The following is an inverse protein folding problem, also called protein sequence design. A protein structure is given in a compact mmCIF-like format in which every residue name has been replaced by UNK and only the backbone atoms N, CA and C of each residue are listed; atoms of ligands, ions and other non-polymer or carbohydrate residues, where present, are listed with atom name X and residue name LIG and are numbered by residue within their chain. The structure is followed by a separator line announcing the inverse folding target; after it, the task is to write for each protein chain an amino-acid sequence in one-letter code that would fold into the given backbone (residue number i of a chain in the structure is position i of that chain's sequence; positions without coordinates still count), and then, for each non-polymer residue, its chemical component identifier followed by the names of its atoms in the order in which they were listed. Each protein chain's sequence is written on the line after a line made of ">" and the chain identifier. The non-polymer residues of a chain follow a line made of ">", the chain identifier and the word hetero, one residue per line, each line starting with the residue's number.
data_IF_584859613398
#
_entry.id   IF_584859613398
#
_cell.length_a   1.000
_cell.length_b   1.000
_cell.length_c   1.000
_cell.angle_alpha   90.00
_cell.angle_beta   90.00
_cell.angle_gamma   90.00
#
_symmetry.space_group_name_H-M   'P 1'
#
loop_
_entity.id
_entity.type
_entity.pdbx_description
1 polymer ?
#
# COMPACT_ATOMS: atom_id res chain seq x y z
N UNK A 1 -27.53 19.66 4.04
CA UNK A 1 -26.50 18.94 4.17
C UNK A 1 -26.53 18.35 5.51
N UNK A 2 -26.71 17.20 5.86
CA UNK A 2 -26.67 16.74 7.43
C UNK A 2 -25.45 17.31 8.16
N UNK A 3 -25.71 17.92 9.25
CA UNK A 3 -24.71 17.77 9.89
C UNK A 3 -23.00 16.67 9.85
N UNK A 4 -23.67 15.86 10.09
CA UNK A 4 -22.42 14.76 9.82
C UNK A 4 -22.10 15.05 8.72
N UNK A 5 -21.76 15.15 7.71
CA UNK A 5 -20.40 15.54 6.55
C UNK A 5 -19.88 16.55 6.75
N UNK A 6 -20.29 18.02 7.95
CA UNK A 6 -19.33 18.80 7.99
C UNK A 6 -18.24 18.21 9.07
N UNK A 7 -18.61 17.61 9.63
CA UNK A 7 -17.84 16.98 11.16
C UNK A 7 -16.75 16.13 10.58
N UNK A 8 -16.83 15.68 9.70
CA UNK A 8 -15.70 14.76 8.43
C UNK A 8 -14.58 16.01 8.00
N UNK A 9 -15.27 16.41 7.08
CA UNK A 9 -14.34 17.46 6.65
C UNK A 9 -13.65 18.92 7.51
N UNK A 10 -14.11 18.91 8.46
CA UNK A 10 -13.31 19.98 9.96
C UNK A 10 -12.73 18.36 10.71
N UNK A 11 -12.68 17.49 10.38
CA UNK A 11 -12.45 16.29 10.60
C UNK A 11 -10.71 16.12 10.02
N UNK A 12 -10.59 16.71 8.45
CA UNK A 12 -9.41 16.74 7.66
C UNK A 12 -8.80 18.44 8.05
N UNK A 13 -9.77 19.21 8.74
CA UNK A 13 -8.64 20.68 7.98
C UNK A 13 -8.18 20.84 9.72
N UNK A 14 -8.20 20.02 11.04
CA UNK A 14 -7.36 20.39 12.38
C UNK A 14 -8.11 21.48 12.83
N UNK A 15 -9.56 21.81 13.14
CA UNK A 15 -10.23 22.74 13.58
C UNK A 15 -10.58 22.51 15.39
N UNK A 16 -10.45 21.04 15.69
CA UNK A 16 -11.21 20.32 16.68
C UNK A 16 -10.61 19.89 17.51
N UNK A 17 -8.92 19.86 17.97
CA UNK A 17 -8.00 18.55 18.51
C UNK A 17 -8.59 18.18 19.56
N UNK A 18 -9.39 19.08 20.36
CA UNK A 18 -10.23 18.32 21.56
C UNK A 18 -11.11 17.35 21.53
N UNK A 19 -11.70 17.20 20.04
CA UNK A 19 -12.79 16.35 20.11
C UNK A 19 -12.60 14.84 19.63
N UNK A 20 -11.31 15.22 18.88
CA UNK A 20 -10.09 14.00 18.42
C UNK A 20 -9.77 12.90 19.60
N UNK A 21 -9.41 13.46 20.62
CA UNK A 21 -8.56 12.96 21.90
C UNK A 21 -9.70 12.31 22.69
N UNK A 22 -11.44 12.16 22.70
CA UNK A 22 -11.69 11.53 23.25
C UNK A 22 -12.29 10.26 22.22
N UNK A 23 -11.80 10.02 20.67
CA UNK A 23 -12.43 9.29 19.86
C UNK A 23 -11.39 7.54 20.05
N UNK A 24 -10.39 7.80 20.77
CA UNK A 24 -9.37 6.75 20.61
C UNK A 24 -8.05 7.63 21.71
N UNK A 25 -7.84 6.08 22.40
CA UNK A 25 -6.33 6.21 23.13
C UNK A 25 -5.43 6.30 22.05
N UNK A 26 -5.04 7.33 21.49
CA UNK A 26 -4.19 7.74 20.46
C UNK A 26 -3.37 6.32 19.47
N UNK A 27 -3.05 5.66 20.03
CA UNK A 27 -2.31 4.86 19.49
C UNK A 27 -2.92 3.54 18.59
N UNK A 28 -4.24 3.13 18.80
CA UNK A 28 -5.10 2.17 18.34
C UNK A 28 -5.20 2.90 16.49
N UNK A 29 -5.81 3.98 17.35
CA UNK A 29 -6.19 4.56 15.42
C UNK A 29 -4.96 4.97 14.80
N UNK A 30 -3.92 5.03 15.19
CA UNK A 30 -2.48 5.88 14.53
C UNK A 30 -2.09 4.16 13.70
N UNK A 31 -2.43 2.90 14.57
CA UNK A 31 -1.83 1.92 14.28
C UNK A 31 -2.33 1.66 13.09
N UNK A 32 -3.89 1.76 12.69
CA UNK A 32 -5.19 1.36 11.75
C UNK A 32 -4.39 2.38 10.32
N UNK A 33 -4.42 3.58 10.57
CA UNK A 33 -4.08 4.41 9.70
C UNK A 33 -2.39 4.06 9.12
N UNK A 34 -1.67 3.64 9.79
CA UNK A 34 -0.31 3.15 9.59
C UNK A 34 -0.39 2.35 8.86
N UNK A 35 -1.56 1.24 9.25
CA UNK A 35 -1.54 -0.16 8.41
C UNK A 35 -2.01 0.00 7.17
N UNK A 36 -3.32 0.86 6.94
CA UNK A 36 -3.66 1.58 5.45
C UNK A 36 -2.68 1.89 4.84
N UNK A 37 -1.85 2.88 5.30
CA UNK A 37 -1.40 3.70 4.35
C UNK A 37 0.07 2.94 3.98
N UNK A 38 0.20 1.50 4.77
CA UNK A 38 1.52 0.77 4.80
C UNK A 38 1.13 -0.36 3.29
N UNK A 39 -0.30 -0.50 3.55
CA UNK A 39 -0.98 -1.31 2.74
C UNK A 39 -1.01 -0.83 1.29
N UNK A 40 -0.96 0.02 1.01
CA UNK A 40 -1.88 1.03 -0.11
C UNK A 40 -0.68 1.31 -0.57
N UNK A 41 1.08 1.45 0.07
CA UNK A 41 2.50 1.52 -0.22
C UNK A 41 2.57 0.23 -1.14
N UNK A 42 2.69 -0.78 -0.56
CA UNK A 42 2.63 -1.70 -0.79
C UNK A 42 2.31 -2.04 -1.92
N UNK A 43 0.70 -1.94 -2.39
CA UNK A 43 0.29 -2.12 -3.56
C UNK A 43 0.54 -1.23 -4.51
N UNK A 44 0.95 -0.22 -4.09
CA UNK A 44 1.40 0.58 -5.15
C UNK A 44 2.71 0.46 -5.74
N UNK A 45 3.48 -0.19 -4.87
CA UNK A 45 4.76 -0.79 -4.98
C UNK A 45 4.70 -2.06 -6.17
N UNK A 46 3.59 -3.15 -5.61
CA UNK A 46 3.21 -4.09 -6.15
C UNK A 46 3.57 -4.16 -7.92
N UNK A 47 2.30 -2.59 -8.08
CA UNK A 47 1.71 -2.81 -9.62
C UNK A 47 3.28 -1.72 -10.26
N UNK A 48 4.11 -0.90 -9.59
CA UNK A 48 5.06 -0.42 -10.29
C UNK A 48 5.84 -1.77 -10.75
N UNK A 49 6.33 -2.99 -9.59
CA UNK A 49 6.89 -3.90 -10.01
C UNK A 49 6.40 -4.52 -11.28
N UNK A 50 4.95 -5.10 -10.81
CA UNK A 50 4.23 -5.10 -12.08
C UNK A 50 4.37 -4.96 -13.30
N UNK A 51 4.29 -3.49 -13.26
CA UNK A 51 4.75 -2.84 -14.91
C UNK A 51 5.93 -3.09 -15.32
N UNK A 52 7.00 -3.13 -14.67
CA UNK A 52 8.64 -3.41 -14.74
C UNK A 52 8.94 -4.81 -15.14
N UNK A 53 8.13 -5.86 -14.84
CA UNK A 53 8.14 -6.97 -15.01
C UNK A 53 7.45 -7.18 -16.63
N UNK A 54 6.69 -6.59 -16.53
CA UNK A 54 5.87 -7.06 -18.04
C UNK A 54 6.33 -6.09 -18.89
N UNK A 55 7.18 -5.41 -18.84
CA UNK A 55 8.47 -4.62 -19.89
C UNK A 55 9.47 -5.52 -20.17
N UNK A 56 9.83 -6.16 -19.06
CA UNK A 56 10.96 -6.67 -18.93
C UNK A 56 11.00 -8.39 -19.49
N UNK A 57 10.05 -8.88 -19.13
CA UNK A 57 8.81 -9.81 -20.65
C UNK A 57 9.20 -10.08 -21.64
N UNK A 58 8.80 -8.26 -22.26
CA UNK A 58 8.40 -8.44 -23.43
C UNK A 58 9.67 -8.36 -24.21
N UNK A 59 10.98 -7.61 -23.38
CA UNK A 59 12.25 -7.49 -23.94
C UNK A 59 12.49 -9.22 -24.25
N UNK A 60 12.80 -9.73 -23.00
CA UNK A 60 12.99 -11.46 -22.94
C UNK A 60 12.42 -12.10 -24.30
N UNK A 61 11.81 -11.75 -25.26
CA UNK A 61 11.39 -12.29 -26.29
C UNK A 61 12.56 -11.29 -27.71
N UNK A 62 13.75 -10.76 -27.21
CA UNK A 62 14.26 -9.78 -27.92
C UNK A 62 15.47 -9.96 -27.91
N UNK A 63 16.13 -10.10 -29.13
CA UNK A 63 18.05 -10.69 -29.51
C UNK A 63 18.91 -9.91 -27.96
N UNK A 64 18.51 -8.65 -28.03
CA UNK A 64 19.31 -7.81 -26.93
C UNK A 64 19.58 -7.97 -25.50
N UNK A 65 18.15 -8.92 -25.38
CA UNK A 65 17.77 -8.84 -23.99
C UNK A 65 19.07 -10.02 -23.30
N UNK A 66 19.50 -9.59 -22.65
CA UNK A 66 20.20 -11.20 -21.31
C UNK A 66 19.72 -10.94 -19.50
N UNK A 67 19.54 -11.66 -18.91
CA UNK A 67 18.88 -11.94 -18.23
C UNK A 67 19.07 -11.51 -17.01
N UNK A 68 20.47 -11.21 -16.76
CA UNK A 68 21.05 -10.71 -15.68
C UNK A 68 22.08 -9.27 -15.80
N UNK A 69 21.85 -8.99 -17.13
CA UNK A 69 22.45 -7.43 -17.57
C UNK A 69 21.67 -6.81 -18.05
N UNK A 70 20.06 -7.15 -18.94
CA UNK A 70 19.43 -5.59 -19.03
C UNK A 70 18.41 -5.54 -18.01
N UNK A 71 18.26 -4.30 -17.70
CA UNK A 71 17.62 -3.83 -16.49
C UNK A 71 16.82 -2.44 -17.13
N UNK A 72 16.03 -1.83 -16.48
CA UNK A 72 14.49 -1.31 -16.85
C UNK A 72 14.67 -0.92 -15.32
N UNK A 73 14.01 0.59 -15.65
CA UNK A 73 13.28 1.65 -14.44
C UNK A 73 12.46 1.00 -13.29
N UNK A 74 12.42 0.76 -12.45
CA UNK A 74 10.85 1.24 -11.55
C UNK A 74 11.05 2.84 -11.13
N UNK A 75 9.33 2.73 -11.80
CA UNK A 75 8.98 4.16 -11.27
C UNK A 75 8.19 4.01 -9.88
N UNK A 76 8.53 4.46 -9.12
CA UNK A 76 8.24 4.62 -7.66
C UNK A 76 7.22 5.56 -7.60
N UNK A 77 6.88 5.94 -8.36
CA UNK A 77 6.18 7.64 -8.34
C UNK A 77 4.83 7.07 -7.52
N UNK A 78 4.18 7.88 -6.47
CA UNK A 78 3.07 7.40 -5.77
C UNK A 78 3.36 6.34 -4.38
N UNK A 79 4.27 6.07 -4.11
CA UNK A 79 5.12 5.06 -2.85
C UNK A 79 5.44 5.93 -2.12
N UNK A 80 5.02 6.07 -0.67
CA UNK A 80 5.42 7.10 0.12
C UNK A 80 7.07 7.07 0.89
N UNK A 81 7.12 5.63 0.40
CA UNK A 81 8.71 5.39 1.53
C UNK A 81 9.84 5.39 0.00
N UNK A 82 9.40 5.23 -1.13
CA UNK A 82 10.50 5.10 -2.10
C UNK A 82 11.07 6.55 -2.69
N UNK A 83 12.05 7.13 -2.27
CA UNK A 83 12.34 7.83 -3.22
C UNK A 83 13.08 7.61 -4.18
N UNK A 84 13.17 7.94 -5.64
CA UNK A 84 13.82 7.43 -6.68
C UNK A 84 13.73 6.94 -7.51
N UNK A 85 14.24 6.13 -8.26
CA UNK A 85 14.07 5.60 -9.74
C UNK A 85 15.18 4.44 -9.37
N UNK A 86 14.58 2.94 -9.70
CA UNK A 86 15.61 2.19 -9.44
C UNK A 86 15.79 1.06 -10.53
N UNK A 87 17.32 0.93 -10.53
CA UNK A 87 17.37 0.18 -11.92
C UNK A 87 17.45 -1.36 -11.68
N UNK A 88 16.40 -2.44 -12.47
CA UNK A 88 16.43 -3.71 -11.91
C UNK A 88 16.50 -4.67 -13.04
N UNK A 89 17.09 -6.15 -12.93
CA UNK A 89 16.50 -7.28 -13.99
C UNK A 89 15.93 -7.72 -13.90
N UNK A 90 15.32 -8.80 -14.77
CA UNK A 90 14.05 -9.78 -14.71
C UNK A 90 13.71 -10.40 -13.05
N UNK A 91 15.10 -11.05 -12.89
CA UNK A 91 15.22 -11.88 -11.77
C UNK A 91 15.19 -10.92 -10.26
N UNK A 92 15.57 -9.77 -10.97
CA UNK A 92 15.54 -8.90 -9.21
C UNK A 92 14.52 -8.47 -9.74
N UNK A 93 13.49 -8.13 -10.12
CA UNK A 93 12.49 -7.92 -10.22
C UNK A 93 11.77 -8.41 -9.61
N UNK A 94 11.04 -10.11 -10.38
CA UNK A 94 10.70 -11.03 -9.47
C UNK A 94 10.71 -11.35 -8.51
N UNK A 95 12.24 -11.47 -7.79
CA UNK A 95 12.28 -11.45 -6.49
C UNK A 95 11.73 -10.24 -5.45
N UNK A 96 12.05 -8.70 -6.00
CA UNK A 96 11.26 -7.82 -5.19
C UNK A 96 9.74 -7.72 -4.85
N UNK A 97 8.83 -8.62 -6.16
CA UNK A 97 7.45 -8.97 -6.12
C UNK A 97 7.19 -10.01 -5.44
N UNK A 98 7.94 -10.87 -5.35
CA UNK A 98 7.39 -11.72 -4.16
C UNK A 98 7.41 -11.65 -2.98
N UNK A 99 8.68 -10.29 -2.29
CA UNK A 99 8.88 -9.97 -1.14
C UNK A 99 8.08 -9.04 -0.82
N UNK A 100 7.63 -8.01 -1.56
CA UNK A 100 6.71 -7.07 -1.30
C UNK A 100 5.05 -7.66 -0.98
N UNK A 101 4.72 -8.90 -2.44
CA UNK A 101 4.02 -9.13 -2.07
C UNK A 101 3.00 -10.29 -1.00
N UNK A 102 4.26 -10.87 -0.29
CA UNK A 102 4.47 -11.36 0.95
C UNK A 102 4.22 -10.13 2.60
N UNK A 103 4.74 -9.11 2.36
CA UNK A 103 4.42 -8.35 3.43
C UNK A 103 3.11 -7.81 3.05
N UNK A 104 2.44 -7.31 1.85
CA UNK A 104 1.15 -7.20 1.46
C UNK A 104 0.03 -8.14 2.01
N UNK A 105 -0.08 -9.24 1.30
CA UNK A 105 -0.70 -10.74 2.27
C UNK A 105 -0.96 -10.78 3.76
N UNK A 106 0.25 -10.24 4.22
CA UNK A 106 0.32 -10.56 5.74
C UNK A 106 -0.25 -9.87 6.41
N UNK A 107 0.13 -7.99 5.95
CA UNK A 107 -0.72 -7.36 6.51
C UNK A 107 -2.10 -7.30 6.93
N UNK A 108 -2.56 -7.52 5.19
CA UNK A 108 -4.02 -7.63 4.95
C UNK A 108 -4.84 -9.13 5.55
N UNK A 109 -3.95 -9.93 5.87
CA UNK A 109 -4.52 -11.29 6.67
C UNK A 109 -4.68 -10.52 8.22
N UNK A 110 -3.64 -9.64 8.74
CA UNK A 110 -3.93 -9.02 9.97
C UNK A 110 -5.07 -8.34 10.12
N UNK A 111 -5.39 -7.20 9.06
CA UNK A 111 -6.60 -6.38 9.30
C UNK A 111 -7.75 -7.52 8.50
N UNK A 112 -8.08 -8.84 8.26
CA UNK A 112 -8.90 -9.39 8.04
C UNK A 112 -9.14 -10.14 9.28
N UNK A 113 -8.38 -10.73 10.22
CA UNK A 113 -8.32 -11.06 11.53
C UNK A 113 -8.79 -10.12 12.01
N UNK A 114 -8.43 -9.32 12.20
CA UNK A 114 -9.11 -7.82 13.28
C UNK A 114 -10.16 -7.64 12.98
N UNK A 115 -10.90 -7.69 11.68
CA UNK A 115 -11.84 -7.44 11.58
C UNK A 115 -12.78 -8.35 12.29
N UNK A 116 -12.82 -9.81 11.78
CA UNK A 116 -13.42 -10.99 12.13
C UNK A 116 -13.74 -11.20 14.09
N UNK A 117 -12.45 -10.45 14.35
CA UNK A 117 -12.21 -10.37 16.16
C UNK A 117 -13.07 -9.71 16.16
N UNK A 118 -12.63 -8.43 15.99
CA UNK A 118 -13.46 -6.96 16.67
C UNK A 118 -14.80 -7.00 16.56
N UNK A 119 -14.92 -6.75 14.93
CA UNK A 119 -16.23 -6.53 14.52
C UNK A 119 -17.14 -7.32 14.08
N UNK A 120 -16.94 -9.11 14.26
CA UNK A 120 -18.04 -9.65 13.51
C UNK A 120 -18.26 -9.90 11.85
N UNK A 121 -17.30 -8.67 11.23
CA UNK A 121 -17.18 -8.84 10.34
C UNK A 121 -15.67 -8.58 9.84
N UNK A 122 -15.19 -9.92 8.63
CA UNK A 122 -14.35 -9.92 8.61
C UNK A 122 -13.47 -8.54 7.13
N UNK A 123 -14.64 -7.94 6.71
CA UNK A 123 -13.81 -7.22 5.69
C UNK A 123 -13.99 -5.69 6.07
N UNK A 124 -15.00 -5.16 7.64
CA UNK A 124 -14.78 -4.35 8.05
C UNK A 124 -14.25 -3.23 8.23
N UNK A 125 -12.76 -3.73 8.37
CA UNK A 125 -11.72 -2.31 8.57
C UNK A 125 -10.93 -2.40 7.06
N UNK A 126 -11.37 -3.39 6.54
CA UNK A 126 -10.73 -3.30 4.25
C UNK A 126 -11.94 -1.92 4.18
N UNK A 127 -12.70 -2.46 4.20
CA UNK A 127 -13.70 -1.24 3.76
C UNK A 127 -13.76 -0.55 4.24
N UNK A 128 -13.47 0.09 5.40
CA UNK A 128 -13.41 1.81 6.20
C UNK A 128 -12.21 2.66 5.69
N UNK A 129 -10.67 1.71 5.53
CA UNK A 129 -9.95 2.00 5.16
C UNK A 129 -9.07 1.93 4.22
N UNK A 130 -9.61 0.92 3.39
CA UNK A 130 -8.65 0.82 2.33
C UNK A 130 -9.79 1.09 0.61
N UNK A 131 -9.90 1.88 -0.13
CA UNK A 131 -10.16 2.13 -1.22
C UNK A 131 -9.29 1.64 -2.24
#
# INVERSE_FOLDING_TARGET
>A
MDKKYEEVQLFCNNSKWEKVKECFNEDGFRILLEFSDLLNDYAAQINAISKTIKILKKWEKKDFFKLNETKYEIDWFGCYQKKGREEVTLPQAKKMYKEVRLKYDALYEVLLNAGEIHYKNKNALIDKYIE
#
